data_IF_931738994629
#
_entry.id   IF_931738994629
#
_cell.length_a   1.000
_cell.length_b   1.000
_cell.length_c   1.000
_cell.angle_alpha   90.00
_cell.angle_beta   90.00
_cell.angle_gamma   90.00
#
_symmetry.space_group_name_H-M   'P 1'
#
loop_
_entity.id
_entity.type
_entity.pdbx_description
1 polymer ?
#
# COMPACT_ATOMS: atom_id res chain seq x y z
N UNK A 1 5.91 -30.97 -28.41
CA UNK A 1 6.12 -30.11 -27.13
C UNK A 1 4.51 -30.58 -26.41
N UNK A 2 4.62 -31.08 -24.83
CA UNK A 2 3.31 -30.86 -24.06
C UNK A 2 2.43 -29.20 -24.12
N UNK A 3 1.17 -29.21 -24.81
CA UNK A 3 1.10 -27.85 -24.38
C UNK A 3 1.13 -27.52 -22.99
N UNK A 4 1.42 -26.44 -22.13
CA UNK A 4 0.72 -25.86 -20.82
C UNK A 4 -0.20 -25.90 -20.73
N UNK A 5 -0.86 -26.29 -19.82
CA UNK A 5 -2.10 -26.03 -19.03
C UNK A 5 -2.38 -24.01 -19.51
N UNK A 6 -3.87 -23.75 -19.83
CA UNK A 6 -4.19 -22.71 -20.39
C UNK A 6 -3.63 -22.07 -18.77
N UNK A 7 -3.79 -20.37 -18.59
CA UNK A 7 -3.32 -19.82 -17.43
C UNK A 7 -4.62 -18.69 -17.40
N UNK A 8 -5.72 -19.11 -16.66
CA UNK A 8 -6.38 -17.93 -17.01
C UNK A 8 -5.77 -16.68 -15.89
N UNK A 9 -5.82 -15.17 -16.80
CA UNK A 9 -6.21 -14.06 -16.52
C UNK A 9 -6.74 -13.12 -16.37
N UNK A 10 -7.44 -12.73 -15.31
CA UNK A 10 -8.82 -12.14 -15.01
C UNK A 10 -8.31 -10.62 -15.17
N UNK A 11 -8.58 -9.27 -16.05
CA UNK A 11 -8.12 -7.97 -16.23
C UNK A 11 -9.37 -7.25 -15.57
N UNK A 12 -9.61 -6.40 -15.17
CA UNK A 12 -10.57 -5.61 -14.27
C UNK A 12 -9.86 -4.13 -14.23
N UNK A 13 -10.55 -3.70 -14.98
CA UNK A 13 -10.36 -1.64 -15.70
C UNK A 13 -11.72 -0.95 -15.85
N UNK A 14 -11.94 0.02 -15.56
CA UNK A 14 -12.79 0.82 -15.96
C UNK A 14 -12.54 1.44 -17.60
N UNK A 15 -11.35 0.90 -17.88
CA UNK A 15 -11.21 1.97 -18.98
C UNK A 15 -10.96 0.66 -19.93
N UNK A 16 -11.55 0.53 -20.86
CA UNK A 16 -11.54 -0.55 -21.92
C UNK A 16 -10.68 -0.35 -23.16
N UNK A 17 -9.70 0.89 -23.40
CA UNK A 17 -8.81 0.82 -24.15
C UNK A 17 -7.40 0.11 -23.63
N UNK A 18 -7.20 0.67 -22.05
CA UNK A 18 -5.96 0.53 -21.39
C UNK A 18 -6.58 -1.50 -21.09
N UNK A 19 -7.74 -1.66 -21.32
CA UNK A 19 -8.07 -3.10 -20.70
C UNK A 19 -7.89 -4.53 -22.10
N UNK A 20 -7.88 -3.35 -23.00
CA UNK A 20 -7.83 -4.06 -24.63
C UNK A 20 -6.40 -4.60 -24.68
N UNK A 21 -6.05 -3.06 -24.33
CA UNK A 21 -4.22 -3.06 -25.28
C UNK A 21 -3.46 -4.38 -23.68
N UNK A 22 -3.61 -4.03 -23.12
CA UNK A 22 -3.38 -5.13 -21.59
C UNK A 22 -3.18 -6.39 -22.22
N UNK A 23 -4.63 -6.77 -22.59
CA UNK A 23 -5.21 -7.89 -23.01
C UNK A 23 -4.41 -8.38 -24.30
N UNK A 24 -4.39 -7.63 -25.14
CA UNK A 24 -3.40 -8.11 -26.33
C UNK A 24 -2.31 -8.29 -26.17
N UNK A 25 -1.56 -7.83 -24.78
CA UNK A 25 -0.22 -8.03 -24.51
C UNK A 25 0.13 -9.46 -23.82
N UNK A 26 -0.92 -9.68 -23.44
CA UNK A 26 -0.94 -11.27 -22.66
C UNK A 26 -1.73 -12.18 -23.53
N UNK A 27 -2.33 -12.06 -24.82
CA UNK A 27 -2.72 -13.05 -25.40
C UNK A 27 -1.52 -13.66 -26.54
N UNK A 28 -0.92 -14.39 -25.48
CA UNK A 28 0.02 -15.39 -25.73
C UNK A 28 -0.08 -16.72 -24.85
N UNK A 29 0.30 -17.93 -25.32
CA UNK A 29 -0.06 -19.03 -24.91
C UNK A 29 1.35 -19.34 -24.01
N UNK A 30 1.09 -19.49 -22.37
CA UNK A 30 -0.28 -19.93 -21.79
C UNK A 30 -1.36 -19.33 -21.40
N UNK A 31 -0.88 -17.90 -21.61
CA UNK A 31 -1.73 -16.54 -21.22
C UNK A 31 -3.65 -17.01 -21.30
N UNK A 32 -4.22 -16.79 -21.11
CA UNK A 32 -5.44 -16.37 -21.58
C UNK A 32 -6.69 -15.35 -20.92
N UNK A 33 -6.33 -14.33 -21.10
CA UNK A 33 -6.71 -13.01 -20.80
C UNK A 33 -8.59 -13.01 -20.76
N UNK A 34 -9.03 -12.28 -19.77
CA UNK A 34 -10.20 -11.68 -19.88
C UNK A 34 -10.41 -10.40 -18.91
N UNK A 35 -11.81 -9.58 -20.14
CA UNK A 35 -11.43 -8.28 -19.59
C UNK A 35 -13.19 -8.56 -18.78
N UNK A 36 -13.23 -7.42 -17.75
CA UNK A 36 -14.15 -6.97 -16.85
C UNK A 36 -14.14 -5.69 -16.71
N UNK A 37 -15.12 -4.68 -16.56
CA UNK A 37 -15.29 -3.64 -15.77
C UNK A 37 -16.00 -2.84 -14.81
N UNK A 38 -16.04 -4.09 -14.31
CA UNK A 38 -16.84 -3.89 -12.54
C UNK A 38 -16.26 -4.74 -11.55
N UNK A 39 -16.34 -4.59 -9.81
CA UNK A 39 -16.40 -5.17 -9.12
C UNK A 39 -16.92 -6.43 -9.54
N UNK A 40 -18.64 -6.43 -9.18
CA UNK A 40 -19.25 -7.27 -9.31
C UNK A 40 -18.87 -8.27 -10.84
N UNK A 41 -18.93 -7.99 -11.77
CA UNK A 41 -18.37 -8.73 -13.43
C UNK A 41 -17.48 -9.26 -12.76
N UNK A 42 -16.11 -9.08 -11.82
CA UNK A 42 -14.49 -9.35 -11.52
C UNK A 42 -15.00 -10.55 -10.71
N UNK A 43 -15.85 -10.68 -9.91
CA UNK A 43 -15.93 -11.84 -8.80
C UNK A 43 -16.92 -12.73 -9.19
N UNK A 44 -18.22 -12.39 -10.39
CA UNK A 44 -18.51 -13.31 -11.06
C UNK A 44 -17.65 -14.53 -11.74
N UNK A 45 -17.00 -14.50 -12.42
CA UNK A 45 -16.24 -14.44 -13.85
C UNK A 45 -14.96 -14.80 -12.65
N UNK A 46 -14.42 -14.49 -11.71
CA UNK A 46 -13.28 -15.23 -11.07
C UNK A 46 -13.96 -16.04 -10.13
N UNK A 47 -15.04 -16.44 -9.54
CA UNK A 47 -15.95 -17.73 -9.38
C UNK A 47 -16.13 -18.67 -10.32
N UNK A 48 -16.09 -18.42 -11.62
CA UNK A 48 -16.33 -19.23 -12.26
C UNK A 48 -15.00 -19.84 -13.06
N UNK A 49 -14.21 -19.00 -13.44
CA UNK A 49 -12.68 -19.22 -13.95
C UNK A 49 -11.54 -19.66 -13.17
N UNK A 50 -12.03 -19.07 -12.02
CA UNK A 50 -10.38 -19.49 -11.25
C UNK A 50 -8.92 -19.17 -11.54
N UNK A 51 -9.39 -17.40 -12.14
CA UNK A 51 -8.01 -17.47 -12.46
C UNK A 51 -6.98 -17.31 -11.52
N UNK A 52 -5.17 -17.56 -12.44
CA UNK A 52 -4.16 -17.70 -11.55
C UNK A 52 -3.91 -16.77 -11.51
N UNK A 53 -3.87 -15.42 -11.78
CA UNK A 53 -3.98 -13.95 -11.58
C UNK A 53 -4.80 -13.26 -11.97
N UNK A 54 -5.06 -11.72 -11.60
CA UNK A 54 -6.11 -10.82 -11.48
C UNK A 54 -5.29 -9.80 -11.35
N UNK A 55 -5.32 -8.74 -12.65
CA UNK A 55 -4.91 -7.71 -13.04
C UNK A 55 -5.88 -6.79 -12.15
N UNK A 56 -5.63 -5.35 -11.44
CA UNK A 56 -6.97 -4.84 -11.31
C UNK A 56 -6.39 -3.53 -11.23
N UNK A 57 -7.74 -2.58 -12.10
CA UNK A 57 -7.02 -1.24 -11.95
C UNK A 57 -7.49 -0.57 -11.12
N UNK A 58 -7.08 0.78 -10.27
CA UNK A 58 -7.18 1.53 -9.00
C UNK A 58 -8.43 1.70 -8.76
N UNK A 59 -9.11 2.00 -9.67
CA UNK A 59 -10.83 2.55 -9.84
C UNK A 59 -11.56 1.44 -11.05
N UNK A 60 -12.65 1.07 -10.31
CA UNK A 60 -13.53 0.47 -11.49
C UNK A 60 -14.51 1.11 -11.01
N UNK A 61 -15.58 0.76 -12.07
CA UNK A 61 -16.47 1.79 -12.34
C UNK A 61 -17.92 1.78 -11.01
N UNK A 62 -17.75 0.31 -9.96
CA UNK A 62 -18.78 0.56 -8.64
C UNK A 62 -17.85 0.63 -8.16
N UNK A 63 -16.56 0.38 -7.42
CA UNK A 63 -15.65 0.66 -6.26
C UNK A 63 -14.16 0.83 -6.35
N UNK A 64 -13.98 0.55 -5.66
CA UNK A 64 -12.38 0.92 -5.25
C UNK A 64 -11.48 -0.91 -6.38
N UNK A 65 -10.59 -0.65 -6.34
CA UNK A 65 -9.78 -1.74 -6.80
C UNK A 65 -9.15 -2.66 -5.63
N UNK A 66 -8.69 -2.01 -4.79
CA UNK A 66 -8.29 -2.68 -3.31
C UNK A 66 -9.45 -3.12 -2.63
N UNK A 67 -10.90 -2.79 -2.89
CA UNK A 67 -11.63 -3.90 -2.27
C UNK A 67 -11.54 -5.23 -3.29
N UNK A 68 -11.88 -5.21 -4.31
CA UNK A 68 -11.83 -6.41 -5.23
C UNK A 68 -10.43 -7.39 -5.09
N UNK A 69 -9.57 -6.68 -4.40
CA UNK A 69 -8.22 -7.17 -4.18
C UNK A 69 -8.43 -7.92 -3.00
N UNK A 70 -8.90 -7.63 -2.07
CA UNK A 70 -9.38 -7.81 -0.57
C UNK A 70 -10.43 -9.44 -1.04
N UNK A 71 -11.52 -8.86 -1.74
CA UNK A 71 -12.30 -9.90 -2.05
C UNK A 71 -11.62 -11.41 -2.74
N UNK A 72 -11.18 -10.79 -3.94
CA UNK A 72 -10.10 -12.17 -4.67
C UNK A 72 -9.42 -12.86 -3.53
N UNK A 73 -8.62 -12.10 -2.65
CA UNK A 73 -8.12 -12.96 -2.13
C UNK A 73 -8.49 -13.81 -0.87
N UNK A 74 -10.00 -13.43 -0.32
CA UNK A 74 -10.73 -14.22 0.48
C UNK A 74 -11.43 -15.65 -0.41
N UNK A 75 -11.79 -15.34 -1.52
CA UNK A 75 -12.32 -16.22 -2.20
C UNK A 75 -11.19 -17.21 -2.95
N UNK A 76 -10.20 -16.88 -3.35
CA UNK A 76 -9.47 -17.70 -4.05
C UNK A 76 -7.76 -17.04 -3.48
N UNK A 77 -7.40 -17.71 -2.39
CA UNK A 77 -6.20 -17.55 -1.91
C UNK A 77 -4.84 -17.57 -2.59
N UNK A 78 -5.18 -18.74 -3.81
CA UNK A 78 -4.21 -18.84 -4.04
C UNK A 78 -3.89 -18.31 -5.41
N UNK A 79 -5.00 -17.19 -6.24
CA UNK A 79 -4.84 -16.17 -7.53
C UNK A 79 -3.76 -15.31 -6.86
N UNK A 80 -3.06 -14.74 -7.30
CA UNK A 80 -1.93 -13.70 -7.83
C UNK A 80 -2.72 -12.31 -8.11
N UNK A 81 -2.36 -11.53 -7.64
CA UNK A 81 -2.85 -9.80 -8.06
C UNK A 81 -1.75 -8.97 -8.32
N UNK A 82 -2.30 -8.46 -9.32
CA UNK A 82 -1.11 -7.23 -9.76
C UNK A 82 -2.39 -5.84 -10.05
N UNK A 83 -1.76 -5.08 -8.84
CA UNK A 83 -2.53 -3.22 -9.72
C UNK A 83 -1.79 -2.53 -10.45
N UNK A 84 -2.95 -2.11 -11.49
CA UNK A 84 -2.50 -1.40 -11.81
C UNK A 84 -2.60 0.29 -11.92
N UNK A 85 -1.64 1.30 -11.40
CA UNK A 85 -1.81 2.26 -11.19
C UNK A 85 -0.86 3.26 -12.44
N UNK A 86 -1.73 4.61 -12.52
CA UNK A 86 -1.24 5.12 -13.23
C UNK A 86 0.18 6.11 -12.30
N UNK A 87 0.77 5.76 -11.30
CA UNK A 87 1.79 6.32 -10.89
C UNK A 87 2.60 5.83 -10.26
N UNK A 88 4.11 5.52 -10.60
CA UNK A 88 5.02 4.47 -9.67
C UNK A 88 5.23 5.26 -7.91
N UNK A 89 4.24 6.48 -7.74
CA UNK A 89 4.60 6.73 -6.17
C UNK A 89 4.22 5.84 -5.12
N UNK A 90 5.19 5.33 -3.92
CA UNK A 90 5.32 5.01 -2.96
C UNK A 90 3.69 4.42 -2.57
N UNK A 91 3.12 5.33 -2.21
CA UNK A 91 1.51 5.44 -1.96
C UNK A 91 0.52 4.44 -2.41
N UNK A 92 1.08 4.71 -4.17
CA UNK A 92 -0.17 3.75 -4.81
C UNK A 92 0.80 1.87 -4.57
N UNK A 93 1.83 1.97 -4.25
CA UNK A 93 2.56 0.54 -4.19
C UNK A 93 2.24 0.29 -2.79
N UNK A 94 2.33 1.38 -1.46
CA UNK A 94 1.65 0.87 -0.48
C UNK A 94 0.17 0.32 -0.38
N UNK A 95 -0.94 1.12 -0.90
CA UNK A 95 -2.04 0.22 -1.04
C UNK A 95 -2.35 -0.79 -1.84
N UNK A 96 -1.57 -1.21 -2.79
CA UNK A 96 -1.42 -2.63 -3.69
C UNK A 96 -0.98 -3.35 -2.47
N UNK A 97 0.53 -2.88 -1.84
CA UNK A 97 0.64 -4.32 -1.10
C UNK A 97 0.05 -4.56 0.18
N UNK A 98 -1.18 -3.15 0.46
CA UNK A 98 -1.70 -3.54 1.89
C UNK A 98 -2.92 -4.33 1.75
N UNK A 99 -3.56 -4.48 0.61
CA UNK A 99 -4.42 -4.98 -0.67
C UNK A 99 -3.77 -6.52 -0.32
N UNK A 100 -2.70 -6.86 -0.57
CA UNK A 100 -2.35 -8.06 -0.56
C UNK A 100 -1.54 -8.50 -2.04
N UNK A 101 -1.44 -7.54 -2.78
CA UNK A 101 -1.52 -7.72 -4.48
C UNK A 101 0.45 -8.32 -4.15
N UNK A 102 0.93 -8.80 -5.29
CA UNK A 102 1.92 -9.35 -5.56
C UNK A 102 3.19 -8.26 -6.56
N UNK A 103 2.71 -6.49 -6.64
CA UNK A 103 3.38 -6.15 -7.15
C UNK A 103 1.73 -4.96 -8.29
N UNK A 104 2.95 -3.80 -8.90
CA UNK A 104 2.26 -2.59 -9.25
C UNK A 104 2.61 -2.73 -10.83
N UNK A 105 1.40 -2.73 -12.02
CA UNK A 105 2.09 -2.43 -13.47
C UNK A 105 1.80 -0.61 -13.49
N UNK A 106 2.21 -0.36 -14.73
CA UNK A 106 2.29 1.02 -14.83
C UNK A 106 1.66 1.14 -16.75
N UNK A 107 0.73 1.74 -16.80
CA UNK A 107 0.44 2.23 -18.07
C UNK A 107 1.37 2.61 -18.93
N UNK A 108 2.65 2.87 -18.92
CA UNK A 108 3.90 3.39 -19.19
C UNK A 108 4.49 2.42 -19.57
N UNK A 109 4.64 1.27 -19.34
CA UNK A 109 5.39 0.21 -19.23
C UNK A 109 5.21 -0.38 -20.49
N UNK A 110 6.66 -1.03 -21.04
CA UNK A 110 6.66 -1.37 -22.22
C UNK A 110 5.74 -2.99 -22.57
N UNK A 111 5.58 -3.86 -23.50
CA UNK A 111 5.01 -5.23 -23.17
C UNK A 111 6.18 -5.97 -22.77
N UNK A 112 7.17 -6.18 -22.70
CA UNK A 112 8.24 -6.65 -21.99
C UNK A 112 8.06 -6.44 -20.11
N UNK A 113 7.90 -5.47 -20.00
CA UNK A 113 7.64 -5.04 -18.60
C UNK A 113 6.78 -5.43 -17.89
N UNK A 114 5.62 -5.67 -18.42
CA UNK A 114 4.36 -5.95 -18.26
C UNK A 114 4.29 -7.89 -18.25
N UNK A 115 4.74 -8.52 -19.21
CA UNK A 115 4.85 -9.95 -19.21
C UNK A 115 6.00 -10.36 -17.85
N UNK A 116 6.93 -9.82 -18.20
CA UNK A 116 8.08 -10.24 -16.61
C UNK A 116 7.34 -9.65 -15.62
N UNK A 117 6.35 -8.88 -15.47
CA UNK A 117 5.57 -8.56 -13.77
C UNK A 117 4.91 -9.76 -13.87
N UNK A 118 4.31 -9.95 -14.79
CA UNK A 118 3.41 -11.18 -14.84
C UNK A 118 3.59 -12.44 -14.00
N UNK A 119 5.13 -12.87 -14.97
CA UNK A 119 5.49 -13.96 -14.79
C UNK A 119 6.13 -14.14 -13.01
N UNK A 120 6.83 -12.94 -12.88
CA UNK A 120 6.85 -13.04 -11.47
C UNK A 120 5.99 -12.91 -10.42
N UNK A 121 5.17 -13.03 -10.54
CA UNK A 121 3.37 -12.61 -9.81
C UNK A 121 2.93 -14.37 -9.95
N UNK A 122 3.10 -14.60 -11.19
CA UNK A 122 2.80 -16.27 -11.04
C UNK A 122 3.87 -17.28 -10.37
N UNK A 123 4.60 -16.49 -10.47
CA UNK A 123 6.06 -17.67 -9.68
C UNK A 123 6.22 -17.33 -8.27
N UNK A 124 4.97 -16.04 -7.93
CA UNK A 124 5.00 -16.00 -6.21
C UNK A 124 6.10 -14.63 -5.87
N UNK A 125 6.95 -14.50 -6.76
CA UNK A 125 7.70 -13.08 -6.28
C UNK A 125 7.22 -11.53 -6.82
N UNK A 126 7.24 -10.94 -5.41
CA UNK A 126 6.72 -10.15 -5.64
C UNK A 126 7.72 -8.92 -5.97
N UNK A 127 7.32 -7.80 -6.78
CA UNK A 127 8.22 -7.09 -7.02
C UNK A 127 7.56 -5.03 -6.34
N UNK A 128 8.17 -5.12 -5.30
CA UNK A 128 7.66 -3.76 -4.76
C UNK A 128 9.26 -2.83 -4.44
N UNK A 129 9.14 -1.47 -4.55
CA UNK A 129 10.63 -0.65 -4.30
C UNK A 129 10.58 -0.70 -2.83
N UNK A 130 12.45 -0.84 -3.02
CA UNK A 130 13.03 -0.90 -1.30
C UNK A 130 12.09 0.44 -0.27
N UNK A 131 12.35 1.25 -1.28
CA UNK A 131 11.36 2.25 -0.40
C UNK A 131 9.91 2.31 0.25
N UNK A 132 9.22 1.27 -0.40
CA UNK A 132 7.82 0.84 -0.30
C UNK A 132 7.89 -0.13 0.72
N UNK A 133 8.60 -0.74 1.22
CA UNK A 133 9.15 -1.92 1.97
C UNK A 133 9.41 -0.84 3.33
N UNK A 134 10.26 0.08 3.32
CA UNK A 134 10.70 0.77 4.38
C UNK A 134 9.28 1.51 4.97
N UNK A 135 8.85 2.22 3.89
CA UNK A 135 7.80 2.77 4.47
C UNK A 135 6.70 1.81 5.08
N UNK A 136 6.16 0.70 4.39
CA UNK A 136 5.50 -0.12 5.24
C UNK A 136 5.47 -0.22 6.76
N UNK A 137 7.38 -0.87 6.95
CA UNK A 137 7.73 -1.17 7.75
C UNK A 137 7.76 0.07 9.04
N UNK A 138 8.13 1.08 8.63
CA UNK A 138 7.52 2.48 9.37
C UNK A 138 6.07 2.80 9.29
N UNK A 139 5.09 2.68 9.11
CA UNK A 139 3.92 2.35 8.91
C UNK A 139 3.82 1.39 10.27
N UNK A 140 3.87 0.27 9.77
CA UNK A 140 3.83 -0.73 11.12
C UNK A 140 4.29 -0.23 12.77
N UNK A 141 5.35 -0.09 12.44
CA UNK A 141 6.08 0.66 13.67
C UNK A 141 5.31 1.59 14.37
N UNK A 142 4.59 2.71 13.24
CA UNK A 142 3.81 3.55 14.13
C UNK A 142 2.26 2.72 14.40
N UNK A 143 1.70 1.99 14.15
CA UNK A 143 0.45 1.09 14.80
C UNK A 143 0.57 0.34 15.92
N UNK A 144 2.26 0.12 16.30
CA UNK A 144 2.12 -0.54 17.42
C UNK A 144 2.40 0.32 18.67
N UNK A 145 2.68 1.51 18.02
CA UNK A 145 2.77 2.83 19.18
C UNK A 145 1.64 3.14 20.07
N UNK A 146 1.23 3.17 21.39
CA UNK A 146 0.13 3.06 21.90
C UNK A 146 -0.41 4.64 21.42
N UNK A 147 -1.46 4.11 20.91
CA UNK A 147 -2.27 5.20 20.18
C UNK A 147 -2.75 6.77 20.83
N UNK A 148 -1.92 7.46 20.97
CA UNK A 148 -2.10 8.75 22.11
C UNK A 148 -3.11 10.04 20.86
N UNK A 149 -4.24 9.57 21.48
CA UNK A 149 -5.29 10.53 21.48
C UNK A 149 -5.20 11.91 20.65
N UNK A 150 -4.45 12.53 20.19
CA UNK A 150 -3.40 13.97 19.26
C UNK A 150 -4.59 14.68 18.51
N UNK A 151 -4.90 16.00 19.28
CA UNK A 151 -5.43 16.88 18.01
C UNK A 151 -4.70 17.04 16.94
N UNK A 152 -5.31 17.46 15.20
CA UNK A 152 -4.52 17.91 14.39
C UNK A 152 -3.64 18.99 14.66
N UNK A 153 -3.48 19.83 15.36
CA UNK A 153 -2.83 20.81 15.57
C UNK A 153 -1.30 20.47 16.73
N UNK A 154 -1.81 19.07 17.66
CA UNK A 154 -0.87 18.88 18.33
C UNK A 154 0.02 17.67 17.00
N UNK A 155 -0.94 17.28 16.51
CA UNK A 155 -0.10 16.21 15.48
C UNK A 155 1.41 16.88 14.89
N UNK A 156 1.00 18.01 14.28
CA UNK A 156 1.57 19.08 13.75
C UNK A 156 3.36 19.46 14.75
N UNK A 157 2.37 19.78 15.72
CA UNK A 157 3.39 20.26 16.50
C UNK A 157 4.43 19.09 16.83
N UNK A 158 3.82 17.85 17.27
CA UNK A 158 4.79 16.42 17.68
C UNK A 158 5.93 16.09 16.25
N UNK A 159 5.51 16.21 15.18
CA UNK A 159 5.94 16.32 13.94
C UNK A 159 7.35 17.08 13.72
N UNK A 160 7.25 18.47 14.24
CA UNK A 160 8.05 19.35 14.38
C UNK A 160 9.07 18.56 15.46
N UNK A 161 8.39 18.68 16.54
CA UNK A 161 9.44 18.26 17.95
C UNK A 161 10.22 17.20 17.45
N UNK A 162 9.87 15.87 16.59
CA UNK A 162 10.56 15.41 16.19
C UNK A 162 11.74 15.65 15.11
N UNK A 163 11.73 16.72 14.65
CA UNK A 163 12.59 17.33 14.13
C UNK A 163 14.17 17.97 14.85
N UNK A 164 13.56 17.78 16.03
CA UNK A 164 14.60 18.78 16.73
C UNK A 164 14.67 20.13 17.04
N UNK A 165 13.21 20.93 16.31
CA UNK A 165 12.99 22.45 16.43
C UNK A 165 12.52 22.83 17.71
N UNK A 166 13.38 23.60 18.04
CA UNK A 166 12.67 24.48 19.23
C UNK A 166 11.56 25.10 19.25
N UNK A 167 10.65 25.64 20.69
CA UNK A 167 9.49 25.71 19.99
C UNK A 167 9.13 27.40 19.44
N UNK A 168 10.26 28.18 19.91
CA UNK A 168 10.49 29.02 19.19
C UNK A 168 10.47 29.39 17.82
N UNK A 169 11.04 28.20 16.88
CA UNK A 169 11.09 27.54 15.32
C UNK A 169 10.10 27.48 15.12
N UNK A 170 9.28 26.27 15.91
CA UNK A 170 7.86 25.38 15.34
C UNK A 170 7.34 26.62 15.35
N UNK A 171 6.69 27.98 16.44
CA UNK A 171 6.19 28.73 16.84
C UNK A 171 6.48 30.06 15.54
N UNK A 172 7.67 30.15 14.81
CA UNK A 172 7.36 31.13 13.79
C UNK A 172 7.21 30.13 12.90
N UNK A 173 7.65 29.35 12.29
CA UNK A 173 7.20 28.18 10.90
C UNK A 173 5.58 27.87 10.74
N UNK A 174 4.87 27.80 12.27
CA UNK A 174 3.15 27.89 12.15
C UNK A 174 2.77 29.58 12.41
N UNK A 175 3.22 30.17 12.21
CA UNK A 175 2.81 31.22 12.57
C UNK A 175 2.20 31.52 13.77
N UNK A 176 2.04 31.25 15.11
CA UNK A 176 1.61 31.02 15.75
C UNK A 176 2.80 31.47 16.92
N UNK A 177 1.85 31.91 18.49
CA UNK A 177 2.58 32.69 19.99
C UNK A 177 3.79 31.18 19.92
N UNK A 178 4.56 31.83 20.79
CA UNK A 178 5.56 30.68 21.52
C UNK A 178 4.47 29.94 22.59
N UNK A 179 3.96 30.82 22.77
CA UNK A 179 3.07 30.54 24.34
C UNK A 179 2.25 29.11 23.94
N UNK A 180 1.23 29.48 22.74
CA UNK A 180 0.54 28.61 21.87
C UNK A 180 1.07 26.62 21.60
N UNK A 181 2.20 27.55 21.01
CA UNK A 181 3.16 25.91 20.60
C UNK A 181 3.72 25.26 22.33
N UNK A 182 4.54 25.57 22.87
CA UNK A 182 4.31 25.28 24.27
C UNK A 182 3.31 24.92 25.07
N UNK A 183 2.18 25.35 24.77
CA UNK A 183 0.75 24.55 25.74
C UNK A 183 0.53 23.46 25.01
N UNK A 184 0.22 23.27 23.23
CA UNK A 184 0.46 21.96 22.53
C UNK A 184 1.41 21.25 22.85
N UNK A 185 2.72 21.83 23.18
CA UNK A 185 3.74 20.63 23.96
C UNK A 185 3.74 19.94 24.61
N UNK A 186 3.30 20.74 25.95
CA UNK A 186 2.88 20.00 27.35
C UNK A 186 1.70 19.04 27.10
N UNK A 187 0.93 19.26 25.97
CA UNK A 187 -0.70 18.45 26.26
C UNK A 187 -0.22 17.26 25.41
N UNK A 188 0.56 17.20 24.54
CA UNK A 188 1.60 16.26 23.97
C UNK A 188 2.33 15.20 25.14
N UNK A 189 3.36 16.25 25.66
CA UNK A 189 3.64 15.54 26.82
C UNK A 189 2.83 14.34 27.83
N UNK A 190 1.94 15.22 28.14
CA UNK A 190 1.30 14.58 29.43
C UNK A 190 0.24 13.43 28.51
N UNK A 191 -0.04 13.53 27.29
CA UNK A 191 -1.11 12.49 26.47
C UNK A 191 -0.23 11.15 26.37
N UNK A 192 1.35 11.68 26.28
CA UNK A 192 2.28 10.50 26.09
C UNK A 192 2.83 9.85 27.50
N UNK A 193 2.30 10.54 28.68
CA UNK A 193 2.78 10.08 29.80
C UNK A 193 4.32 10.38 30.00
N UNK A 194 4.78 11.32 29.34
CA UNK A 194 5.69 11.46 29.51
C UNK A 194 6.16 13.16 29.91
N UNK A 195 7.45 13.76 31.11
CA UNK A 195 7.47 14.87 31.58
C UNK A 195 8.85 16.05 30.71
N UNK A 196 9.19 15.05 30.15
CA UNK A 196 10.02 15.99 29.23
C UNK A 196 10.34 15.72 27.87
N UNK A 197 10.88 16.66 26.72
CA UNK A 197 11.04 16.23 25.03
C UNK A 197 12.09 14.93 25.50
N UNK A 198 12.89 14.90 25.87
CA UNK A 198 13.84 14.05 26.00
C UNK A 198 13.62 12.67 26.34
N UNK A 199 12.38 12.99 26.76
CA UNK A 199 11.77 11.59 27.75
C UNK A 199 10.65 10.75 26.78
N UNK A 200 10.21 12.11 25.56
CA UNK A 200 9.43 11.78 24.43
C UNK A 200 10.56 10.88 23.66
N UNK A 201 11.75 11.63 23.32
CA UNK A 201 12.91 10.75 22.09
C UNK A 201 13.01 9.27 22.88
N UNK A 202 13.27 9.41 24.42
CA UNK A 202 13.53 7.95 25.03
C UNK A 202 12.47 7.13 24.93
N UNK A 203 11.18 7.90 24.70
CA UNK A 203 9.65 6.67 24.84
C UNK A 203 9.41 6.49 23.26
N UNK A 204 9.89 6.85 21.80
CA UNK A 204 9.72 7.01 20.75
C UNK A 204 10.74 5.86 20.27
N UNK A 205 12.14 5.30 20.92
CA UNK A 205 13.46 4.78 20.88
C UNK A 205 12.52 3.59 21.63
N UNK A 206 12.40 3.59 22.74
CA UNK A 206 11.90 2.38 23.00
C UNK A 206 10.73 1.27 22.02
N UNK A 207 10.10 2.84 21.98
CA UNK A 207 8.65 1.88 21.03
C UNK A 207 9.21 1.03 19.33
N UNK A 208 10.31 1.84 19.07
CA UNK A 208 11.08 1.14 18.22
C UNK A 208 11.81 -0.50 18.80
N UNK A 209 12.16 -0.23 19.53
CA UNK A 209 13.73 -2.08 20.29
C UNK A 209 12.07 -2.85 20.55
N UNK A 210 11.15 -2.29 21.65
CA UNK A 210 10.03 -3.45 21.84
C UNK A 210 9.60 -4.29 20.09
N UNK A 211 9.59 -3.52 19.17
CA UNK A 211 8.99 -4.33 18.32
C UNK A 211 10.20 -5.11 17.31
N UNK A 212 11.51 -4.96 17.33
CA UNK A 212 12.47 -5.89 17.12
C UNK A 212 12.67 -6.99 17.80
N UNK A 213 12.33 -7.25 19.28
CA UNK A 213 11.83 -8.08 19.95
C UNK A 213 11.01 -8.78 19.81
N UNK A 214 10.37 -9.60 18.46
CA UNK A 214 9.53 -10.42 18.16
C UNK A 214 10.72 -11.89 18.48
N UNK A 215 9.56 -12.73 19.19
CA UNK A 215 11.02 -14.14 19.44
C UNK A 215 10.32 -14.90 17.84
N UNK A 216 11.49 -15.64 17.49
CA UNK A 216 11.28 -16.37 16.32
C UNK A 216 10.99 -17.62 16.54
N UNK A 217 9.48 -17.99 15.87
CA UNK A 217 8.76 -19.17 16.26
C UNK A 217 8.55 -19.59 14.96
#
# INVERSE_FOLDING_TARGET
APQQPPVGVLIASQNPAYAAGLADFLAQPPLEPLVVYSIDAALERAGERRPALVIIDRWLADGAGAELAAEIRRALPGAKILLASESARSQSQIEALTAGASGCILPTWTREAVLDAVRDALRGISRFDLDVVRSLADMARRQGEPQVDLTDQERVVLRLMRQHLTYKEIAQRLGRSWHTVRTHAQSILRKHGVHSRRDLDAWDARAGEAMLAVPAR
#
